data_IF_542484777975
#
_entry.id   IF_542484777975
#
_cell.length_a   1.000
_cell.length_b   1.000
_cell.length_c   1.000
_cell.angle_alpha   90.00
_cell.angle_beta   90.00
_cell.angle_gamma   90.00
#
_symmetry.space_group_name_H-M   'P 1'
#
loop_
_entity.id
_entity.type
_entity.pdbx_description
1 polymer ?
#
# COMPACT_ATOMS: atom_id res chain seq x y z
N UNK A 1 -6.62 3.22 -12.72
CA UNK A 1 -8.06 4.09 -12.51
C UNK A 1 -8.69 3.20 -14.27
N UNK A 2 -9.42 1.76 -13.73
CA UNK A 2 -10.73 1.30 -14.47
C UNK A 2 -11.11 1.84 -15.47
N UNK A 3 -10.47 2.62 -16.91
CA UNK A 3 -11.00 3.23 -17.88
C UNK A 3 -11.51 4.84 -17.14
N UNK A 4 -10.91 5.13 -16.85
CA UNK A 4 -11.97 6.30 -16.11
C UNK A 4 -10.77 7.41 -16.76
N UNK A 5 -11.68 8.36 -17.89
CA UNK A 5 -10.76 9.49 -17.87
C UNK A 5 -11.15 10.88 -16.98
N UNK A 6 -10.14 11.02 -16.46
CA UNK A 6 -10.44 12.49 -15.87
C UNK A 6 -11.52 13.24 -16.43
N UNK A 7 -12.57 14.12 -16.09
CA UNK A 7 -13.18 14.67 -16.35
C UNK A 7 -13.07 15.87 -16.83
N UNK A 8 -11.67 16.89 -16.00
CA UNK A 8 -11.06 17.71 -16.15
C UNK A 8 -9.62 17.40 -15.33
N UNK A 9 -8.93 17.83 -16.21
CA UNK A 9 -6.76 18.04 -16.10
C UNK A 9 -6.57 18.06 -14.16
N UNK A 10 -7.00 18.72 -13.44
CA UNK A 10 -7.34 18.82 -11.86
C UNK A 10 -7.80 18.58 -11.06
N UNK A 11 -9.01 17.39 -11.63
CA UNK A 11 -9.83 16.83 -10.56
C UNK A 11 -9.04 15.40 -10.44
N UNK A 12 -8.27 15.06 -10.81
CA UNK A 12 -7.02 13.50 -10.60
C UNK A 12 -6.18 13.88 -11.18
N UNK A 13 -5.23 13.24 -10.69
CA UNK A 13 -3.52 13.09 -11.36
C UNK A 13 -3.56 11.86 -12.02
N UNK A 14 -3.63 11.96 -12.88
CA UNK A 14 -3.16 10.60 -13.61
C UNK A 14 -1.85 9.79 -12.58
N UNK A 15 -1.29 8.33 -12.90
CA UNK A 15 -0.42 7.82 -12.72
C UNK A 15 0.71 8.30 -14.10
N UNK A 16 1.78 9.24 -13.74
CA UNK A 16 2.50 9.76 -14.60
C UNK A 16 4.16 9.26 -13.52
N UNK A 17 4.75 8.55 -13.97
CA UNK A 17 6.43 8.54 -13.16
C UNK A 17 6.98 9.52 -13.52
N UNK A 18 7.35 10.29 -14.71
CA UNK A 18 8.11 11.67 -14.68
C UNK A 18 7.62 12.68 -13.77
N UNK A 19 6.55 12.86 -14.14
CA UNK A 19 5.58 13.62 -13.08
C UNK A 19 5.64 13.78 -11.61
N UNK A 20 5.40 12.73 -11.16
CA UNK A 20 5.34 12.18 -10.00
C UNK A 20 7.38 12.33 -9.12
N UNK A 21 7.90 11.94 -9.78
CA UNK A 21 9.46 12.28 -9.55
C UNK A 21 9.27 13.77 -9.63
N UNK A 22 9.21 14.49 -10.77
CA UNK A 22 9.33 15.92 -10.96
C UNK A 22 9.04 16.64 -9.14
N UNK A 23 7.44 16.06 -9.22
CA UNK A 23 6.72 16.38 -7.92
C UNK A 23 7.53 16.20 -6.71
N UNK A 24 8.01 15.01 -6.63
CA UNK A 24 8.93 15.01 -5.50
C UNK A 24 9.89 15.56 -5.27
N UNK A 25 11.05 15.76 -6.15
CA UNK A 25 11.81 16.56 -6.05
C UNK A 25 11.53 17.96 -5.62
N UNK A 26 10.27 18.88 -6.36
CA UNK A 26 9.76 20.15 -6.17
C UNK A 26 9.39 20.39 -4.65
N UNK A 27 9.12 19.06 -3.87
CA UNK A 27 8.73 19.03 -2.32
C UNK A 27 10.15 18.98 -1.43
N UNK A 28 11.01 18.26 -1.86
CA UNK A 28 12.33 17.95 -1.76
C UNK A 28 13.20 19.60 -1.34
N UNK A 29 13.04 20.18 -2.39
CA UNK A 29 13.51 21.92 -2.04
C UNK A 29 13.02 22.54 -1.49
N UNK A 30 11.53 22.14 -1.28
CA UNK A 30 10.89 22.87 -0.59
C UNK A 30 11.09 22.00 1.31
N UNK A 31 12.11 21.17 1.22
CA UNK A 31 12.36 21.23 2.72
C UNK A 31 11.47 20.12 3.32
N UNK A 32 10.66 19.14 2.40
CA UNK A 32 10.42 17.77 2.66
C UNK A 32 11.49 16.84 3.14
N UNK A 33 11.60 16.02 4.53
CA UNK A 33 12.48 15.50 4.88
C UNK A 33 12.25 14.13 4.47
N UNK A 34 11.11 13.17 4.50
CA UNK A 34 9.90 12.48 4.01
C UNK A 34 9.32 12.20 2.96
N UNK A 35 9.20 11.75 2.04
CA UNK A 35 8.66 11.60 0.75
C UNK A 35 7.80 10.78 0.64
N UNK A 36 6.08 10.48 1.13
CA UNK A 36 5.22 9.03 0.87
C UNK A 36 4.73 9.80 -0.71
N UNK A 37 4.38 8.55 -1.67
CA UNK A 37 3.84 8.45 -2.63
C UNK A 37 2.58 7.52 -2.56
N UNK A 38 1.75 8.54 -2.34
CA UNK A 38 -0.02 7.50 -2.62
C UNK A 38 -0.42 7.00 -4.11
N UNK A 39 -0.40 5.57 -4.45
CA UNK A 39 -0.90 5.28 -5.48
C UNK A 39 -1.99 4.70 -5.55
N UNK A 40 -3.04 4.76 -6.41
CA UNK A 40 -4.87 3.90 -6.40
C UNK A 40 -4.36 3.11 -8.10
N UNK A 41 -3.53 1.83 -7.99
CA UNK A 41 -3.12 0.77 -8.88
C UNK A 41 -3.59 -0.27 -8.91
N UNK A 42 -3.73 -1.37 -9.57
CA UNK A 42 -3.58 -2.42 -9.31
C UNK A 42 -4.64 -3.81 -10.07
N UNK A 43 -4.67 -4.59 -9.96
CA UNK A 43 -5.62 -5.63 -10.15
C UNK A 43 -7.23 -6.09 -9.06
N UNK A 44 -8.21 -5.53 -9.34
CA UNK A 44 -9.08 -5.87 -8.34
C UNK A 44 -9.24 -7.48 -7.29
N UNK A 45 -8.89 -7.89 -6.28
CA UNK A 45 -9.21 -9.02 -5.65
C UNK A 45 -7.97 -10.22 -5.94
N UNK A 46 -6.88 -9.60 -6.40
CA UNK A 46 -5.73 -10.07 -7.07
C UNK A 46 -4.47 -9.85 -5.86
N UNK A 47 -4.18 -10.48 -5.27
CA UNK A 47 -3.41 -10.38 -3.42
C UNK A 47 -1.49 -10.29 -4.38
N UNK A 48 -1.28 -10.69 -5.29
CA UNK A 48 -0.38 -10.70 -6.48
C UNK A 48 0.18 -9.34 -7.02
N UNK A 49 0.98 -8.00 -6.59
CA UNK A 49 1.67 -6.87 -7.47
C UNK A 49 1.39 -7.42 -9.02
N UNK A 50 0.49 -6.93 -9.76
CA UNK A 50 0.53 -6.83 -11.16
C UNK A 50 2.01 -6.03 -11.80
N UNK A 51 2.16 -6.54 -13.33
CA UNK A 51 3.43 -6.13 -13.98
C UNK A 51 2.80 -4.85 -13.94
N UNK A 52 2.08 -4.07 -14.28
CA UNK A 52 2.24 -2.54 -14.27
C UNK A 52 2.06 -2.51 -13.04
N UNK A 53 1.83 -2.88 -12.06
CA UNK A 53 1.99 -2.06 -10.28
C UNK A 53 3.88 -1.92 -10.10
N UNK A 54 4.39 -3.12 -10.51
CA UNK A 54 6.20 -3.50 -10.46
C UNK A 54 6.52 -2.56 -11.21
N UNK A 55 6.06 -1.92 -12.63
CA UNK A 55 6.90 -0.95 -13.88
C UNK A 55 6.78 0.07 -13.28
N UNK A 56 5.39 0.77 -12.82
CA UNK A 56 5.42 2.01 -12.06
C UNK A 56 5.54 2.05 -10.68
N UNK A 57 5.96 1.39 -9.92
CA UNK A 57 6.51 1.32 -9.04
C UNK A 57 8.53 1.65 -9.04
N UNK A 58 9.18 0.88 -9.76
CA UNK A 58 10.05 0.88 -10.57
C UNK A 58 10.56 2.06 -11.44
N UNK A 59 9.78 2.56 -11.66
CA UNK A 59 9.74 3.99 -12.59
C UNK A 59 9.95 4.85 -11.55
N UNK A 60 8.81 5.03 -10.45
CA UNK A 60 8.43 5.94 -9.72
C UNK A 60 10.20 6.19 -8.72
N UNK A 61 10.59 5.27 -7.85
CA UNK A 61 11.77 4.94 -7.26
C UNK A 61 13.24 5.03 -7.92
N UNK A 62 12.94 5.59 -8.93
CA UNK A 62 14.60 5.84 -10.02
C UNK A 62 14.88 7.36 -9.28
N UNK A 63 13.60 8.26 -9.08
CA UNK A 63 14.17 9.29 -8.12
C UNK A 63 14.32 8.81 -6.50
N UNK A 64 16.04 9.64 -5.98
CA UNK A 64 16.10 9.12 -4.60
C UNK A 64 15.24 10.38 -3.62
N UNK A 65 13.89 10.88 -4.16
CA UNK A 65 13.36 12.14 -3.66
C UNK A 65 12.02 10.85 -3.06
N UNK A 66 11.74 9.87 -3.10
CA UNK A 66 10.51 9.31 -3.20
C UNK A 66 11.20 8.50 -2.04
N UNK A 67 10.61 8.20 -0.28
CA UNK A 67 11.17 7.28 0.45
C UNK A 67 10.04 6.34 0.40
N UNK A 68 8.85 6.08 0.42
CA UNK A 68 7.68 5.28 0.92
C UNK A 68 6.56 5.16 -0.31
N UNK A 69 6.60 4.31 -1.14
CA UNK A 69 5.28 4.34 -1.92
C UNK A 69 4.18 3.27 -1.02
N UNK A 70 3.02 3.77 -1.10
CA UNK A 70 1.40 2.99 -0.63
C UNK A 70 0.35 3.16 -1.69
N UNK A 71 0.06 2.30 -1.72
CA UNK A 71 -0.75 1.08 -2.92
C UNK A 71 -2.44 1.14 -2.61
N UNK A 72 -3.13 0.89 -3.26
CA UNK A 72 -4.64 1.39 -2.54
C UNK A 72 -5.36 0.62 -4.53
N UNK A 73 -6.36 0.13 -4.52
CA UNK A 73 -7.51 -0.19 -5.39
C UNK A 73 -7.84 -2.05 -5.39
N UNK A 74 -6.17 -2.29 -4.93
CA UNK A 74 -6.99 -4.23 -5.07
C UNK A 74 -8.03 -4.37 -4.42
N UNK A 75 -8.51 -3.66 -3.59
CA UNK A 75 -9.40 -3.97 -2.45
C UNK A 75 -9.46 -5.32 -1.68
N UNK A 76 -8.05 -5.90 -1.76
CA UNK A 76 -7.20 -7.05 -0.77
C UNK A 76 -6.14 -6.23 -0.26
N UNK A 77 -4.91 -7.21 0.46
CA UNK A 77 -3.94 -7.14 0.88
C UNK A 77 -3.04 -7.38 -0.13
N UNK A 78 -1.86 -6.95 -0.48
CA UNK A 78 -0.49 -7.09 -1.08
C UNK A 78 0.69 -7.01 -0.24
N UNK A 79 1.75 -7.42 -1.07
CA UNK A 79 2.70 -7.65 0.01
C UNK A 79 3.40 -6.33 0.13
N UNK A 80 4.19 -6.35 1.21
CA UNK A 80 5.22 -4.93 1.82
C UNK A 80 6.60 -5.76 1.08
N UNK A 81 7.30 -4.67 0.39
CA UNK A 81 8.86 -4.61 0.22
C UNK A 81 9.50 -3.86 0.35
N UNK A 82 10.72 -4.72 1.12
CA UNK A 82 11.73 -3.16 1.37
C UNK A 82 12.91 -3.06 -0.24
N UNK A 83 13.04 -2.62 -0.20
CA UNK A 83 14.11 -2.19 -1.73
C UNK A 83 15.37 -2.49 -1.02
N UNK A 84 16.36 -2.75 -2.17
CA UNK A 84 17.43 -3.04 -1.87
C UNK A 84 18.15 -1.87 -1.10
N UNK A 85 17.83 -0.70 -1.78
CA UNK A 85 18.21 0.87 -1.53
C UNK A 85 17.77 1.39 0.30
N UNK A 86 16.60 0.37 0.90
CA UNK A 86 16.45 0.29 2.15
C UNK A 86 14.68 0.99 2.17
N UNK A 87 14.32 1.92 0.60
CA UNK A 87 13.20 2.50 1.22
C UNK A 87 11.84 1.38 1.13
N UNK A 88 10.54 1.48 0.54
CA UNK A 88 9.72 0.60 1.11
C UNK A 88 8.75 0.81 0.08
N UNK A 89 7.41 -0.05 -0.13
CA UNK A 89 6.66 -0.17 -1.02
C UNK A 89 5.49 -0.75 -0.14
N UNK A 90 4.19 -0.81 -0.06
CA UNK A 90 3.35 -1.28 0.53
C UNK A 90 2.42 -1.60 -0.38
N UNK A 91 2.18 -2.30 -1.29
CA UNK A 91 1.68 -2.83 -2.67
C UNK A 91 0.37 -2.35 -2.66
N UNK A 92 -0.27 -2.84 -1.22
CA UNK A 92 -2.35 -2.86 -1.20
C UNK A 92 -2.56 -3.16 0.25
N UNK A 93 -3.35 -1.81 0.72
CA UNK A 93 -3.80 -2.00 2.29
C UNK A 93 -4.77 -2.73 2.76
N UNK A 94 -5.52 -3.69 1.31
CA UNK A 94 -7.09 -4.14 1.81
C UNK A 94 -8.02 -3.01 1.57
N UNK A 95 -9.18 -3.69 2.46
CA UNK A 95 -10.34 -2.63 2.81
C UNK A 95 -10.23 -2.33 4.48
N UNK A 96 -10.46 -1.14 4.84
CA UNK A 96 -10.64 -0.92 6.08
C UNK A 96 -11.82 -0.75 6.21
N UNK A 97 -13.01 -0.49 5.78
CA UNK A 97 -14.50 -0.54 5.34
C UNK A 97 -14.93 -0.64 3.85
N UNK A 98 -15.38 -1.67 3.54
CA UNK A 98 -15.67 -1.66 2.19
C UNK A 98 -17.29 -2.64 2.20
N UNK A 99 -18.20 -1.64 1.70
CA UNK A 99 -19.43 -2.70 1.54
C UNK A 99 -19.14 -3.88 0.11
N UNK A 100 -17.96 -4.65 -0.49
CA UNK A 100 -18.11 -4.99 -1.45
C UNK A 100 -19.08 -7.05 -1.33
N UNK A 101 -19.99 -6.77 -1.83
CA UNK A 101 -20.59 -8.03 -2.00
C UNK A 101 -20.06 -9.29 -2.29
N UNK A 102 -20.61 -10.03 -1.45
CA UNK A 102 -19.88 -11.77 -1.86
C UNK A 102 -20.57 -12.36 -3.29
N UNK A 103 -19.24 -12.25 -4.14
CA UNK A 103 -19.73 -13.35 -5.21
C UNK A 103 -19.97 -14.52 -5.07
N UNK A 104 -20.72 -15.42 -5.91
CA UNK A 104 -21.29 -16.66 -5.81
C UNK A 104 -19.96 -17.47 -5.63
N UNK A 105 -19.78 -18.73 -4.44
CA UNK A 105 -18.66 -19.02 -4.44
C UNK A 105 -17.29 -19.04 -3.42
N UNK A 106 -17.40 -17.14 -3.17
CA UNK A 106 -16.98 -16.71 -2.20
C UNK A 106 -16.35 -17.06 -0.68
N UNK A 107 -17.51 -17.84 -0.10
CA UNK A 107 -17.70 -18.70 1.05
C UNK A 107 -17.92 -17.20 2.26
N UNK A 108 -17.61 -17.49 3.16
CA UNK A 108 -17.94 -16.14 4.47
C UNK A 108 -17.03 -15.05 4.59
N UNK A 109 -15.87 -15.03 4.49
CA UNK A 109 -14.98 -14.81 4.68
C UNK A 109 -13.72 -15.08 3.59
N UNK A 110 -13.90 -14.27 2.26
CA UNK A 110 -12.92 -13.83 1.07
C UNK A 110 -11.92 -12.29 1.69
N UNK A 111 -10.81 -12.78 0.64
CA UNK A 111 -9.57 -12.06 1.23
C UNK A 111 -9.84 -10.41 1.21
N UNK A 112 -11.19 -10.08 0.86
CA UNK A 112 -11.25 -8.81 0.80
C UNK A 112 -12.28 -7.95 1.84
N UNK A 113 -12.47 -9.04 2.58
CA UNK A 113 -12.99 -8.80 3.41
C UNK A 113 -11.43 -8.10 5.01
N UNK A 114 -10.50 -8.79 4.49
CA UNK A 114 -9.13 -8.20 5.02
C UNK A 114 -8.71 -7.13 4.76
N UNK A 115 -8.43 -6.60 5.73
CA UNK A 115 -7.59 -4.99 5.64
C UNK A 115 -5.79 -5.21 6.79
N UNK A 116 -5.52 -4.13 6.41
CA UNK A 116 -4.48 -3.80 7.53
C UNK A 116 -4.34 -2.53 7.62
N UNK A 117 -3.61 -2.47 8.69
CA UNK A 117 -3.22 -0.84 9.47
C UNK A 117 -1.60 -1.27 9.40
N UNK A 118 -1.02 -0.32 8.82
CA UNK A 118 0.58 -0.34 8.62
C UNK A 118 1.26 1.20 9.48
N UNK A 119 1.82 0.82 10.26
CA UNK A 119 2.93 1.35 11.32
C UNK A 119 4.48 1.62 10.59
N UNK A 120 4.48 2.98 9.81
CA UNK A 120 5.75 2.93 9.42
C UNK A 120 6.31 4.28 10.73
N UNK A 121 7.55 3.79 11.11
CA UNK A 121 8.67 4.20 12.46
C UNK A 121 9.51 4.71 10.79
N UNK A 122 10.25 5.92 11.39
CA UNK A 122 11.49 6.86 11.00
C UNK A 122 11.84 7.89 11.57
N UNK A 123 13.04 7.41 11.22
CA UNK A 123 13.98 8.42 12.13
C UNK A 123 15.03 8.98 11.08
N UNK A 124 15.82 9.95 11.77
CA UNK A 124 16.76 11.23 11.03
C UNK A 124 17.97 10.15 10.22
N UNK A 125 18.11 10.51 9.24
CA UNK A 125 18.90 9.98 8.64
C UNK A 125 20.18 11.08 8.08
N UNK A 126 21.44 10.69 7.37
CA UNK A 126 22.09 11.34 6.42
C UNK A 126 21.45 12.58 6.01
N UNK A 127 22.06 13.45 5.73
CA UNK A 127 21.98 14.91 4.45
C UNK A 127 20.57 15.57 5.09
N UNK A 128 20.14 15.47 6.41
CA UNK A 128 18.80 15.86 6.90
C UNK A 128 17.25 15.23 6.67
N UNK A 129 17.87 14.58 6.07
CA UNK A 129 16.55 13.22 5.49
C UNK A 129 15.85 12.65 6.72
N UNK A 130 14.79 11.63 6.68
CA UNK A 130 14.27 11.10 7.43
C UNK A 130 14.12 9.25 6.77
N UNK A 131 14.46 8.36 7.44
CA UNK A 131 14.58 7.23 6.54
C UNK A 131 13.39 6.15 7.46
N UNK A 132 12.90 5.03 7.21
CA UNK A 132 11.80 3.95 7.65
C UNK A 132 12.88 3.42 8.59
N UNK A 133 12.94 3.13 9.74
CA UNK A 133 13.65 2.50 10.84
C UNK A 133 12.55 1.23 10.67
N UNK A 134 11.24 1.30 11.32
CA UNK A 134 10.72 0.31 11.57
C UNK A 134 9.45 0.37 10.44
N UNK A 135 8.98 -0.90 10.46
CA UNK A 135 7.52 -1.22 9.61
C UNK A 135 6.96 -2.11 10.44
N UNK A 136 5.90 -2.26 11.18
CA UNK A 136 4.94 -2.66 11.65
C UNK A 136 3.39 -2.59 11.10
N UNK A 137 2.71 -4.10 11.47
CA UNK A 137 1.19 -3.95 10.69
C UNK A 137 0.25 -4.80 11.55
N UNK A 138 -1.14 -4.38 12.00
CA UNK A 138 -2.09 -4.75 12.63
C UNK A 138 -3.13 -5.14 11.77
N UNK A 139 -3.40 -6.84 11.41
CA UNK A 139 -4.12 -7.02 10.61
C UNK A 139 -5.89 -6.63 10.93
N UNK A 140 -6.46 -6.09 9.60
CA UNK A 140 -8.18 -6.10 10.22
C UNK A 140 -8.98 -6.76 9.42
N UNK A 141 -9.94 -6.99 9.94
CA UNK A 141 -11.18 -7.44 9.05
C UNK A 141 -12.72 -6.84 8.87
N UNK A 142 -13.06 -6.49 8.31
CA UNK A 142 -14.73 -6.67 8.06
C UNK A 142 -15.33 -7.20 8.47
N UNK A 143 -16.32 -7.56 9.65
CA UNK A 143 -16.97 -8.73 9.61
C UNK A 143 -18.57 -8.36 9.02
N UNK A 144 -19.31 -9.00 8.40
CA UNK A 144 -20.43 -9.37 7.97
C UNK A 144 -21.23 -9.57 9.11
N UNK A 145 -22.88 -9.30 9.39
CA UNK A 145 -23.46 -8.43 8.12
C UNK A 145 -23.39 -6.97 8.18
N UNK A 146 -23.02 -6.00 9.33
CA UNK A 146 -22.24 -5.03 10.18
C UNK A 146 -21.80 -4.16 9.06
N UNK A 147 -20.40 -5.00 9.03
CA UNK A 147 -19.33 -4.03 8.05
C UNK A 147 -18.74 -3.49 9.21
N UNK A 148 -18.20 -4.23 10.18
CA UNK A 148 -17.75 -4.08 11.91
C UNK A 148 -15.88 -4.23 11.29
N UNK A 149 -15.26 -2.98 11.63
CA UNK A 149 -13.79 -3.30 11.55
C UNK A 149 -13.17 -3.78 12.55
N UNK A 150 -12.55 -4.93 13.08
CA UNK A 150 -12.16 -5.23 13.61
C UNK A 150 -10.68 -5.87 13.73
N UNK A 151 -10.41 -6.37 15.04
CA UNK A 151 -8.95 -7.07 14.63
C UNK A 151 -9.07 -8.36 13.85
N UNK A 152 -8.50 -8.99 13.01
CA UNK A 152 -7.93 -10.22 12.12
C UNK A 152 -8.77 -11.15 13.01
N UNK A 153 -9.57 -11.97 12.64
CA UNK A 153 -9.98 -13.50 13.38
C UNK A 153 -8.15 -14.52 12.55
N UNK A 154 -8.09 -15.21 13.81
CA UNK A 154 -6.73 -16.08 13.54
C UNK A 154 -6.41 -16.89 11.68
N UNK A 155 -7.86 -16.82 11.43
CA UNK A 155 -7.74 -17.24 9.90
C UNK A 155 -7.51 -15.95 8.85
N UNK A 156 -7.78 -15.24 8.66
CA UNK A 156 -7.94 -14.07 8.73
C UNK A 156 -6.27 -12.91 8.58
N UNK A 157 -5.77 -13.03 10.00
CA UNK A 157 -4.32 -12.68 10.32
C UNK A 157 -3.41 -13.46 9.86
N UNK A 158 -3.42 -14.97 10.17
CA UNK A 158 -2.71 -15.80 8.95
C UNK A 158 -2.14 -16.04 7.60
N UNK A 159 -3.41 -15.70 7.11
CA UNK A 159 -3.28 -15.33 5.78
C UNK A 159 -2.91 -13.47 5.32
N UNK A 160 -3.61 -12.85 5.86
CA UNK A 160 -3.45 -11.29 5.89
C UNK A 160 -1.29 -11.67 5.80
N UNK A 161 -0.63 -11.77 7.43
CA UNK A 161 0.93 -12.00 7.34
C UNK A 161 1.46 -12.77 6.23
N UNK A 162 1.27 -13.78 6.00
CA UNK A 162 1.23 -14.72 4.65
C UNK A 162 1.97 -14.02 3.40
N UNK A 163 0.76 -13.13 3.15
CA UNK A 163 0.45 -12.31 1.89
C UNK A 163 1.85 -10.85 2.53
N UNK A 164 1.68 -10.32 3.98
CA UNK A 164 2.63 -9.08 3.46
C UNK A 164 3.57 -9.71 3.88
N UNK A 165 4.33 -10.47 4.23
CA UNK A 165 5.65 -10.91 3.94
C UNK A 165 6.39 -11.41 2.64
N UNK A 166 5.39 -12.04 1.81
CA UNK A 166 5.51 -13.20 0.66
C UNK A 166 6.54 -12.59 -0.54
N UNK A 167 7.06 -11.11 0.20
CA UNK A 167 8.55 -10.43 -0.74
C UNK A 167 9.78 -10.63 0.36
N UNK A 168 9.53 -11.09 1.87
CA UNK A 168 11.09 -11.33 2.17
C UNK A 168 10.86 -9.29 3.10
N UNK A 169 10.13 -9.29 3.34
CA UNK A 169 10.08 -7.94 4.57
C UNK A 169 10.68 -7.95 5.77
N UNK A 170 11.33 -7.49 6.27
CA UNK A 170 11.63 -7.73 7.98
C UNK A 170 10.54 -6.93 8.32
N UNK A 171 9.19 -7.12 8.65
CA UNK A 171 7.82 -6.73 8.90
C UNK A 171 7.43 -7.13 10.74
N UNK A 172 7.08 -6.41 11.51
CA UNK A 172 6.63 -7.00 12.65
C UNK A 172 5.01 -7.30 12.75
N UNK A 173 4.40 -7.97 13.30
CA UNK A 173 3.19 -7.79 13.78
C UNK A 173 2.79 -7.28 15.14
N UNK A 174 2.21 -6.34 14.83
CA UNK A 174 2.18 -5.45 16.22
C UNK A 174 0.58 -5.34 16.20
N UNK A 175 -0.46 -6.55 16.50
CA UNK A 175 -1.22 -7.06 17.23
C UNK A 175 -1.31 -7.40 18.55
N UNK A 176 -2.34 -6.16 19.33
CA UNK A 176 -1.95 -6.23 21.07
C UNK A 176 -2.76 -7.45 21.21
#
# INVERSE_FOLDING_TARGET
LNGFTAPTPWSVNLIDPARIRADAAAIRRAGAQFVVVSLHFGTEKVQAPSAYQREVVDAVMRSKDVDLIIGHHAHVVQPIQRRPDGRWVVFGLGNLLAQQALMPGEGTAPPHRDGVIVRVTIAPAPGGRYAVRRVGYVPTFVQAPQDVVRLAPPFSRNRTSAVLRSMGAPITDDTP
#
